data_IF_297825276208
#
_entry.id   IF_297825276208
#
_cell.length_a   1.000
_cell.length_b   1.000
_cell.length_c   1.000
_cell.angle_alpha   90.00
_cell.angle_beta   90.00
_cell.angle_gamma   90.00
#
_symmetry.space_group_name_H-M   'P 1'
#
loop_
_entity.id
_entity.type
_entity.pdbx_description
1 polymer ?
#
# COMPACT_ATOMS: atom_id res chain seq x y z
N UNK A 1 -21.90 17.11 -5.49
CA UNK A 1 -21.98 15.93 -6.89
C UNK A 1 -20.59 15.48 -5.99
N UNK A 2 -20.96 14.42 -5.79
CA UNK A 2 -19.77 13.05 -5.34
C UNK A 2 -19.75 12.43 -6.85
N UNK A 3 -18.97 12.42 -7.38
CA UNK A 3 -19.01 11.33 -9.01
C UNK A 3 -17.66 10.27 -7.99
N UNK A 4 -18.52 9.02 -7.95
CA UNK A 4 -17.93 7.78 -7.44
C UNK A 4 -16.28 8.24 -8.20
N UNK A 5 -15.35 8.17 -7.23
CA UNK A 5 -13.78 7.63 -7.61
C UNK A 5 -13.70 6.22 -7.56
N UNK A 6 -14.75 4.87 -7.43
CA UNK A 6 -14.64 3.68 -7.43
C UNK A 6 -15.19 2.97 -8.52
N UNK A 7 -15.14 3.73 -9.70
CA UNK A 7 -15.18 3.27 -11.16
C UNK A 7 -13.80 3.53 -12.02
N UNK A 8 -12.36 2.59 -11.73
CA UNK A 8 -11.28 2.84 -12.22
C UNK A 8 -12.24 2.06 -13.46
N UNK A 9 -11.69 2.84 -14.62
CA UNK A 9 -12.58 2.66 -16.29
C UNK A 9 -11.56 1.21 -15.96
N UNK A 10 -12.11 0.57 -15.80
CA UNK A 10 -11.75 -0.86 -16.54
C UNK A 10 -11.64 -0.82 -18.38
N UNK A 11 -10.20 0.18 -18.48
CA UNK A 11 -9.95 -0.27 -19.81
C UNK A 11 -8.95 -1.52 -19.84
N UNK A 12 -9.83 -2.43 -20.55
CA UNK A 12 -9.28 -3.73 -20.77
C UNK A 12 -7.71 -3.62 -21.26
N UNK A 13 -6.94 -4.15 -20.70
CA UNK A 13 -5.11 -4.01 -21.57
C UNK A 13 -5.19 -4.19 -23.36
N UNK A 14 -6.17 -4.81 -23.64
CA UNK A 14 -6.58 -4.89 -25.26
C UNK A 14 -6.64 -3.73 -25.89
N UNK A 15 -7.57 -2.38 -25.04
CA UNK A 15 -7.52 -1.58 -25.64
C UNK A 15 -6.77 -0.35 -25.76
N UNK A 16 -5.31 -0.54 -24.72
CA UNK A 16 -4.31 -0.18 -25.35
C UNK A 16 -3.31 -0.38 -25.92
N UNK A 17 -3.64 -1.48 -26.88
CA UNK A 17 -2.75 -2.51 -28.09
C UNK A 17 -3.06 -1.43 -28.86
N UNK A 18 -4.05 -0.80 -29.54
CA UNK A 18 -4.78 -0.42 -31.09
C UNK A 18 -4.34 1.06 -30.70
N UNK A 19 -3.76 1.95 -29.69
CA UNK A 19 -3.64 2.71 -29.97
C UNK A 19 -1.76 3.24 -30.23
N UNK A 20 -1.83 4.24 -30.92
CA UNK A 20 -0.42 4.64 -31.35
C UNK A 20 0.10 5.39 -30.08
N UNK A 21 1.20 4.70 -29.39
CA UNK A 21 1.40 5.57 -27.99
C UNK A 21 3.51 4.82 -28.20
N UNK A 22 4.34 5.80 -27.33
CA UNK A 22 5.69 4.94 -27.09
C UNK A 22 6.15 4.40 -25.69
N UNK A 23 4.88 4.41 -24.99
CA UNK A 23 5.26 4.29 -23.67
C UNK A 23 3.73 4.07 -23.27
N UNK A 24 3.53 3.21 -21.65
CA UNK A 24 2.33 3.37 -20.85
C UNK A 24 3.01 2.99 -19.50
N UNK A 25 2.66 3.74 -18.40
CA UNK A 25 3.07 3.45 -17.07
C UNK A 25 1.24 3.24 -16.51
N UNK A 26 1.45 2.10 -15.49
CA UNK A 26 0.11 1.39 -15.21
C UNK A 26 0.37 0.47 -13.73
N UNK A 27 -0.38 1.18 -12.80
CA UNK A 27 -1.29 0.28 -11.97
C UNK A 27 -1.74 -0.95 -11.75
N UNK A 28 -1.25 -2.63 -11.73
CA UNK A 28 -1.82 -3.49 -12.56
C UNK A 28 -1.87 -4.58 -11.05
N UNK A 29 -2.97 -5.48 -11.61
CA UNK A 29 -2.70 -6.63 -10.81
C UNK A 29 -1.72 -7.55 -11.47
N UNK A 30 -0.99 -8.08 -10.65
CA UNK A 30 -0.31 -9.67 -10.70
C UNK A 30 -1.09 -10.66 -11.13
N UNK A 31 -1.57 -10.60 -12.85
CA UNK A 31 -2.52 -11.72 -12.82
C UNK A 31 -1.80 -12.25 -14.33
N UNK A 32 -1.90 -13.34 -14.90
CA UNK A 32 -1.29 -14.27 -16.18
C UNK A 32 -2.14 -13.12 -17.22
N UNK A 33 -3.22 -12.84 -17.37
CA UNK A 33 -4.14 -12.00 -18.55
C UNK A 33 -3.38 -10.42 -18.25
N UNK A 34 -2.81 -9.93 -17.24
CA UNK A 34 -2.27 -8.68 -17.10
C UNK A 34 -0.89 -8.71 -17.84
N UNK A 35 -0.17 -9.66 -17.00
CA UNK A 35 1.29 -10.39 -17.95
C UNK A 35 1.68 -10.49 -19.50
N UNK A 36 0.49 -11.15 -19.33
CA UNK A 36 0.49 -11.56 -21.32
C UNK A 36 -0.03 -10.11 -22.01
N UNK A 37 -0.51 -9.13 -21.16
CA UNK A 37 -0.72 -7.66 -21.98
C UNK A 37 -0.13 -7.22 -22.13
N UNK A 38 0.92 -7.14 -20.77
CA UNK A 38 2.39 -6.17 -21.07
C UNK A 38 3.01 -7.04 -22.10
N UNK A 39 3.23 -8.33 -21.93
CA UNK A 39 4.55 -8.85 -23.07
C UNK A 39 3.80 -8.58 -24.35
N UNK A 40 2.98 -8.82 -24.27
CA UNK A 40 1.84 -7.85 -25.90
C UNK A 40 2.65 -6.55 -26.44
N UNK A 41 2.27 -5.56 -25.24
CA UNK A 41 2.18 -3.91 -25.97
C UNK A 41 4.21 -3.99 -26.19
N UNK A 42 5.00 -4.77 -25.18
CA UNK A 42 6.56 -4.86 -25.33
C UNK A 42 6.85 -5.16 -26.55
N UNK A 43 5.94 -6.40 -27.08
CA UNK A 43 6.56 -7.40 -28.58
C UNK A 43 5.76 -6.04 -29.54
N UNK A 44 5.37 -5.19 -29.40
CA UNK A 44 5.19 -4.06 -30.59
C UNK A 44 6.42 -2.89 -30.38
N UNK A 45 6.51 -2.82 -29.00
CA UNK A 45 7.90 -1.86 -28.71
C UNK A 45 7.62 -0.62 -28.11
N UNK A 46 6.16 -0.93 -28.00
CA UNK A 46 5.61 -0.26 -26.86
C UNK A 46 6.31 0.00 -25.08
N UNK A 47 7.05 0.80 -24.52
CA UNK A 47 7.49 0.73 -22.74
C UNK A 47 6.46 0.61 -22.43
N UNK A 48 6.83 -0.75 -21.01
CA UNK A 48 5.82 -0.95 -20.44
C UNK A 48 6.30 -0.06 -18.95
N UNK A 49 5.57 0.71 -17.74
CA UNK A 49 6.08 1.24 -16.44
C UNK A 49 5.46 0.44 -15.82
N UNK A 50 5.40 -0.17 -14.61
CA UNK A 50 4.60 -0.78 -13.60
C UNK A 50 4.62 0.45 -12.68
N UNK A 51 3.74 0.49 -11.75
CA UNK A 51 3.52 1.69 -10.88
C UNK A 51 2.52 1.18 -9.48
N UNK A 52 3.23 1.27 -8.20
CA UNK A 52 2.68 1.13 -6.82
C UNK A 52 2.44 -0.35 -7.02
N UNK A 53 2.47 -1.34 -7.94
CA UNK A 53 2.03 -2.63 -7.52
C UNK A 53 2.55 -3.46 -8.65
N UNK A 54 3.40 -4.00 -8.67
CA UNK A 54 4.27 -4.88 -9.73
C UNK A 54 4.10 -6.05 -10.37
N UNK A 55 3.98 -6.69 -11.83
CA UNK A 55 3.78 -7.68 -12.19
C UNK A 55 5.03 -7.97 -12.58
N UNK A 56 5.32 -9.20 -11.66
CA UNK A 56 7.15 -9.81 -11.94
C UNK A 56 6.47 -10.90 -13.19
N UNK A 57 8.06 -10.86 -13.38
CA UNK A 57 7.72 -11.82 -14.86
C UNK A 57 7.54 -11.25 -16.13
N UNK A 58 6.71 -10.12 -16.01
CA UNK A 58 6.88 -9.53 -17.23
C UNK A 58 7.93 -9.12 -18.26
N UNK A 59 7.67 -8.84 -19.03
CA UNK A 59 8.70 -8.10 -20.21
C UNK A 59 8.66 -6.40 -19.70
N UNK A 60 7.88 -5.91 -18.55
CA UNK A 60 8.11 -4.23 -18.31
C UNK A 60 9.54 -4.05 -18.26
N UNK A 61 9.30 -2.61 -18.44
CA UNK A 61 10.61 -2.27 -18.35
C UNK A 61 11.56 -1.58 -16.98
N UNK A 62 10.53 -1.27 -16.43
CA UNK A 62 10.96 -0.90 -14.96
C UNK A 62 9.33 -0.77 -13.89
N UNK A 63 10.08 -1.07 -12.48
CA UNK A 63 8.90 -0.52 -12.28
C UNK A 63 8.92 -0.07 -10.68
N UNK A 64 8.22 1.16 -11.03
CA UNK A 64 8.26 2.28 -10.29
C UNK A 64 7.69 2.22 -8.86
N UNK A 65 8.23 2.20 -7.80
CA UNK A 65 7.11 1.77 -6.26
C UNK A 65 7.93 1.53 -5.57
N UNK A 66 7.91 1.70 -4.40
CA UNK A 66 8.62 0.91 -3.45
C UNK A 66 8.91 -0.45 -3.16
N UNK A 67 9.70 -1.20 -2.38
CA UNK A 67 9.99 -2.84 -1.66
C UNK A 67 8.99 -2.80 -0.61
N UNK A 68 7.71 -3.43 -1.06
CA UNK A 68 6.48 -3.22 -0.37
C UNK A 68 6.74 -4.58 0.73
N UNK A 69 7.76 -5.46 0.47
CA UNK A 69 8.00 -6.22 1.63
C UNK A 69 8.92 -5.93 2.79
N UNK A 70 9.58 -4.83 2.42
CA UNK A 70 10.66 -4.15 3.55
C UNK A 70 9.94 -2.99 3.89
N UNK A 71 8.73 -2.35 3.27
CA UNK A 71 7.48 -0.94 4.31
C UNK A 71 6.65 -2.23 5.17
N UNK A 72 6.53 -3.84 4.54
CA UNK A 72 5.65 -4.31 5.88
C UNK A 72 6.53 -4.78 6.85
N UNK A 73 8.22 -4.85 7.16
CA UNK A 73 9.34 -5.38 8.02
C UNK A 73 9.19 -4.10 8.79
N UNK A 74 8.69 -2.93 8.04
CA UNK A 74 9.16 -1.65 8.93
C UNK A 74 8.09 -1.27 9.69
N UNK A 75 6.33 -1.51 9.24
CA UNK A 75 5.79 -1.79 9.98
C UNK A 75 5.46 -2.11 11.30
N UNK A 76 6.48 -3.89 11.00
CA UNK A 76 6.00 -4.67 12.14
C UNK A 76 7.21 -4.51 13.01
N UNK A 77 8.00 -3.73 12.44
CA UNK A 77 9.29 -3.10 13.81
C UNK A 77 8.93 -1.78 14.19
N UNK A 78 7.64 -0.80 13.63
CA UNK A 78 7.55 -0.45 14.53
C UNK A 78 6.64 -0.55 15.77
N UNK A 79 5.44 -1.16 15.02
CA UNK A 79 4.33 -1.69 16.30
C UNK A 79 4.94 -2.43 17.16
N UNK A 80 6.50 -3.54 16.80
CA UNK A 80 6.97 -4.03 17.98
C UNK A 80 7.48 -2.89 19.00
N UNK A 81 8.13 -2.37 18.72
CA UNK A 81 8.40 -0.91 19.41
C UNK A 81 8.18 -0.10 20.14
N UNK A 82 6.39 -0.33 19.85
CA UNK A 82 5.81 0.41 20.16
C UNK A 82 5.06 0.11 21.41
N UNK A 83 4.75 -1.11 21.20
CA UNK A 83 3.76 -2.32 22.03
C UNK A 83 4.88 -3.10 22.56
N UNK A 84 6.36 -2.58 23.17
CA UNK A 84 7.44 -3.08 24.15
C UNK A 84 6.58 -3.16 25.75
N UNK A 85 7.01 -4.49 25.71
CA UNK A 85 6.56 -5.07 27.00
C UNK A 85 5.14 -5.68 27.23
N UNK A 86 4.26 -5.06 26.56
CA UNK A 86 2.89 -5.77 26.67
C UNK A 86 2.31 -6.89 26.03
N UNK A 87 1.68 -7.23 25.98
CA UNK A 87 1.18 -8.53 25.26
C UNK A 87 -0.56 -8.55 25.20
N UNK A 88 -0.89 -8.99 23.49
CA UNK A 88 -2.46 -8.70 23.13
C UNK A 88 -2.46 -9.11 21.61
N UNK A 89 -3.19 -8.67 20.61
CA UNK A 89 -3.40 -9.35 19.58
C UNK A 89 -3.37 -8.15 18.70
N UNK A 90 -2.81 -8.16 17.75
CA UNK A 90 -2.48 -7.05 16.76
C UNK A 90 -3.91 -7.39 15.31
N UNK A 91 -4.42 -6.18 14.93
CA UNK A 91 -5.29 -6.47 13.82
C UNK A 91 -4.64 -6.30 12.22
N UNK A 92 -5.05 -6.98 10.98
CA UNK A 92 -4.22 -6.41 10.11
C UNK A 92 -5.62 -6.37 9.21
N UNK A 93 -5.70 -5.14 8.11
CA UNK A 93 -6.59 -4.64 7.10
C UNK A 93 -5.84 -4.73 5.95
N UNK A 94 -6.43 -5.26 4.92
CA UNK A 94 -6.19 -4.83 3.37
C UNK A 94 -7.12 -4.43 2.60
N UNK A 95 -6.90 -3.90 1.71
CA UNK A 95 -7.67 -3.42 0.53
C UNK A 95 -8.53 -4.60 -0.22
N UNK A 96 -7.57 -4.99 -1.24
CA UNK A 96 -7.43 -6.38 -1.58
C UNK A 96 -6.17 -7.13 -1.74
N UNK A 97 -6.57 -8.25 -1.50
CA UNK A 97 -5.08 -9.56 -1.86
C UNK A 97 -4.77 -10.00 -3.08
N UNK A 98 -5.94 -9.31 -3.99
CA UNK A 98 -5.30 -9.50 -5.46
C UNK A 98 -4.28 -8.34 -5.82
N UNK A 99 -3.34 -7.58 -4.88
CA UNK A 99 -2.91 -6.61 -5.44
C UNK A 99 -1.33 -7.36 -4.31
N UNK A 100 -0.20 -7.44 -5.15
CA UNK A 100 0.71 -7.67 -5.17
C UNK A 100 1.35 -6.75 -4.06
N UNK A 101 1.36 -5.65 -3.95
CA UNK A 101 1.65 -4.35 -2.97
C UNK A 101 1.37 -5.11 -1.55
N UNK A 102 -0.08 -5.37 -1.25
CA UNK A 102 -0.99 -5.72 -0.26
C UNK A 102 -0.59 -6.81 0.55
N UNK A 103 -0.50 -7.75 -0.07
CA UNK A 103 0.27 -9.53 -0.39
C UNK A 103 1.56 -9.44 0.33
N UNK A 104 2.75 -8.64 -0.58
CA UNK A 104 4.14 -8.32 0.23
C UNK A 104 4.31 -7.67 1.61
N UNK A 105 3.62 -6.02 1.63
CA UNK A 105 3.04 -5.68 3.17
C UNK A 105 3.16 -6.50 4.17
N UNK A 106 1.89 -7.47 3.64
CA UNK A 106 1.67 -8.25 4.40
C UNK A 106 2.26 -9.77 5.21
N UNK A 107 3.04 -9.62 3.70
CA UNK A 107 4.14 -11.11 4.31
C UNK A 107 5.27 -10.41 4.83
N UNK A 108 5.94 -9.75 5.27
CA UNK A 108 6.77 -8.69 5.66
C UNK A 108 6.54 -7.87 7.07
N UNK A 109 5.61 -7.79 7.29
CA UNK A 109 4.54 -7.82 8.94
C UNK A 109 4.80 -9.10 9.65
N UNK A 110 4.13 -10.09 8.95
CA UNK A 110 3.86 -11.12 9.77
C UNK A 110 5.18 -11.96 9.76
N UNK A 111 6.31 -11.94 8.86
CA UNK A 111 7.36 -12.24 8.95
C UNK A 111 8.43 -12.00 10.21
N UNK A 112 8.45 -10.71 10.24
CA UNK A 112 9.27 -9.69 11.62
C UNK A 112 8.59 -9.97 12.77
N UNK A 113 7.09 -10.02 12.92
CA UNK A 113 5.92 -10.27 14.26
C UNK A 113 6.17 -11.48 14.10
N UNK A 114 6.17 -12.37 13.62
CA UNK A 114 6.62 -14.05 14.54
C UNK A 114 7.55 -14.05 14.81
N UNK A 115 9.22 -13.60 13.96
CA UNK A 115 10.25 -13.98 14.36
C UNK A 115 10.96 -13.14 15.69
N UNK A 116 10.58 -11.83 15.78
CA UNK A 116 11.17 -10.69 16.69
C UNK A 116 10.32 -10.77 18.30
N UNK A 117 8.88 -10.89 17.46
CA UNK A 117 7.75 -10.38 18.39
C UNK A 117 6.33 -11.10 18.58
N UNK A 118 7.24 -12.46 18.70
CA UNK A 118 5.98 -13.75 19.14
C UNK A 118 4.80 -13.55 20.28
N UNK A 119 5.42 -12.49 21.01
CA UNK A 119 4.57 -12.05 22.69
C UNK A 119 3.66 -11.51 21.76
N UNK A 120 3.07 -10.99 20.82
CA UNK A 120 2.32 -10.14 20.03
C UNK A 120 1.72 -11.43 19.04
N UNK A 121 0.19 -11.69 18.95
CA UNK A 121 -0.75 -12.24 18.33
C UNK A 121 -0.85 -11.87 17.33
N UNK A 122 -0.49 -12.03 16.11
CA UNK A 122 -1.11 -11.38 14.62
C UNK A 122 -2.73 -12.12 14.04
N UNK A 123 -3.53 -11.36 14.10
CA UNK A 123 -4.75 -11.90 13.70
C UNK A 123 -4.80 -12.04 12.26
N UNK A 124 -5.43 -13.37 11.64
CA UNK A 124 -5.79 -13.52 9.98
C UNK A 124 -6.44 -12.11 9.36
N UNK A 125 -5.70 -11.84 8.56
CA UNK A 125 -5.94 -10.44 7.36
C UNK A 125 -7.24 -10.26 7.30
N UNK A 126 -8.00 -9.45 7.74
CA UNK A 126 -9.29 -8.83 7.02
C UNK A 126 -9.34 -8.51 5.71
N UNK A 127 -9.73 -8.44 4.71
CA UNK A 127 -9.87 -7.77 3.41
C UNK A 127 -11.00 -6.83 3.89
N UNK A 128 -11.26 -6.06 2.63
CA UNK A 128 -12.11 -4.44 2.80
C UNK A 128 -12.45 -4.49 1.63
N UNK A 129 -11.48 -4.62 0.51
CA UNK A 129 -11.96 -3.73 -0.82
C UNK A 129 -11.84 -2.54 -0.91
N UNK A 130 -11.13 -1.81 -0.08
CA UNK A 130 -11.05 -0.44 0.40
C UNK A 130 -12.31 0.66 0.64
N UNK A 131 -14.00 -0.62 0.80
CA UNK A 131 -14.56 0.38 1.49
C UNK A 131 -14.60 0.77 2.68
N UNK A 132 -14.49 1.86 3.08
CA UNK A 132 -15.01 2.58 4.38
C UNK A 132 -15.71 2.03 5.28
N UNK A 133 -16.55 2.07 4.39
CA UNK A 133 -17.55 2.05 5.21
C UNK A 133 -18.10 0.10 6.15
N UNK A 134 -17.51 -0.30 4.91
CA UNK A 134 -16.88 -1.95 5.82
C UNK A 134 -16.15 -1.83 6.54
N UNK A 135 -15.12 -1.12 6.19
CA UNK A 135 -13.52 -1.48 7.20
C UNK A 135 -14.07 -0.92 8.97
N UNK A 136 -15.11 0.11 8.94
CA UNK A 136 -15.56 0.67 10.10
C UNK A 136 -15.64 -0.22 11.02
N UNK A 137 -17.42 -0.78 10.00
CA UNK A 137 -17.96 -2.04 10.98
C UNK A 137 -16.96 -3.11 11.19
N UNK A 138 -16.04 -3.64 10.29
CA UNK A 138 -15.03 -5.10 10.60
C UNK A 138 -14.28 -4.26 11.54
N UNK A 139 -14.13 -3.45 12.12
CA UNK A 139 -13.26 -2.73 12.90
C UNK A 139 -13.91 -2.23 14.56
N UNK A 140 -15.25 -2.47 14.00
CA UNK A 140 -16.36 -2.30 15.62
C UNK A 140 -16.15 -3.61 16.06
N UNK A 141 -16.28 -4.99 15.00
CA UNK A 141 -16.31 -6.62 15.18
C UNK A 141 -15.28 -6.72 15.74
N UNK A 142 -13.62 -6.26 15.27
CA UNK A 142 -12.23 -6.57 16.11
C UNK A 142 -12.64 -6.64 17.38
N UNK A 143 -12.88 -5.03 17.45
CA UNK A 143 -12.73 -4.52 18.95
C UNK A 143 -13.69 -5.26 19.84
N UNK A 144 -14.65 -5.58 19.51
CA UNK A 144 -15.66 -6.38 20.44
C UNK A 144 -15.12 -8.21 20.46
N UNK A 145 -14.62 -8.50 19.47
CA UNK A 145 -14.43 -10.28 19.65
C UNK A 145 -13.12 -10.31 19.73
N UNK A 146 -11.59 -9.23 20.23
CA UNK A 146 -11.07 -9.31 20.75
C UNK A 146 -10.49 -8.20 22.11
N UNK A 147 -11.08 -8.35 22.85
CA UNK A 147 -11.16 -7.28 24.44
C UNK A 147 -9.40 -6.94 24.32
N UNK A 148 -8.61 -7.11 23.96
CA UNK A 148 -6.89 -7.47 23.89
C UNK A 148 -6.04 -6.96 23.18
N UNK A 149 -6.81 -6.67 21.83
CA UNK A 149 -6.50 -5.94 20.84
C UNK A 149 -5.73 -4.26 20.94
N UNK A 150 -4.43 -4.68 20.82
CA UNK A 150 -3.38 -3.66 21.00
C UNK A 150 -2.43 -2.51 19.73
N UNK A 151 -3.06 -3.22 19.12
CA UNK A 151 -2.48 -2.61 17.49
C UNK A 151 -3.56 -3.14 16.60
N UNK A 152 -3.11 -2.47 15.18
CA UNK A 152 -3.73 -2.11 14.23
C UNK A 152 -2.79 -1.90 12.98
N UNK A 153 -2.39 -2.55 12.05
CA UNK A 153 -1.99 -2.71 10.72
C UNK A 153 -2.74 -2.21 9.48
N UNK A 154 -2.57 -1.19 9.06
CA UNK A 154 -3.81 -1.23 7.20
C UNK A 154 -2.60 -1.00 6.33
N UNK A 155 -2.42 -2.20 5.74
CA UNK A 155 -1.56 -2.54 4.29
C UNK A 155 -1.96 -1.81 2.96
N UNK A 156 -3.43 -1.03 2.99
CA UNK A 156 -3.64 -0.34 2.15
C UNK A 156 -4.92 0.71 2.17
N UNK A 157 -5.84 1.02 1.63
CA UNK A 157 -6.62 2.02 1.54
C UNK A 157 -7.61 1.74 2.90
N UNK A 158 -8.81 2.87 3.02
CA UNK A 158 -9.85 2.48 4.08
C UNK A 158 -9.15 2.68 5.29
N UNK A 159 -8.16 3.56 5.60
CA UNK A 159 -7.91 3.96 6.88
C UNK A 159 -8.48 5.04 7.36
N UNK A 160 -9.52 5.84 6.96
CA UNK A 160 -11.20 6.35 7.13
C UNK A 160 -11.75 5.48 7.91
N UNK A 161 -12.17 4.71 7.79
CA UNK A 161 -13.46 3.48 8.76
C UNK A 161 -12.43 3.25 9.75
N UNK A 162 -11.31 2.93 9.82
CA UNK A 162 -10.32 2.02 10.82
C UNK A 162 -10.62 3.28 12.28
N UNK A 163 -10.04 4.62 11.55
CA UNK A 163 -9.70 5.59 12.82
C UNK A 163 -11.48 6.17 13.20
N UNK A 164 -12.50 6.26 12.18
CA UNK A 164 -13.58 6.31 12.76
C UNK A 164 -14.15 5.20 13.97
N UNK A 165 -14.06 3.83 13.44
CA UNK A 165 -14.52 2.75 14.20
C UNK A 165 -13.60 2.89 15.95
N UNK A 166 -12.43 3.36 15.69
CA UNK A 166 -11.63 3.71 16.90
C UNK A 166 -12.00 4.56 17.93
N UNK A 167 -11.77 6.03 16.87
CA UNK A 167 -12.67 7.00 17.23
C UNK A 167 -14.00 7.06 18.27
N UNK A 168 -15.42 6.28 17.73
CA UNK A 168 -16.34 5.86 18.13
C UNK A 168 -16.17 4.93 19.10
N UNK A 169 -15.37 4.07 19.56
CA UNK A 169 -15.35 3.18 20.44
C UNK A 169 -14.28 3.48 21.71
N UNK A 170 -13.98 4.66 21.59
CA UNK A 170 -13.00 5.70 22.62
C UNK A 170 -11.58 5.05 22.49
N UNK A 171 -11.24 4.26 22.09
CA UNK A 171 -10.11 3.50 22.06
C UNK A 171 -8.81 3.63 20.69
N UNK A 172 -8.58 4.66 20.25
CA UNK A 172 -7.77 5.56 19.29
C UNK A 172 -6.67 5.80 20.18
N UNK A 173 -6.60 5.90 21.24
CA UNK A 173 -4.98 5.90 21.65
C UNK A 173 -4.67 5.12 23.07
N UNK A 174 -5.42 4.11 22.98
CA UNK A 174 -5.26 2.84 23.66
C UNK A 174 -4.23 1.80 22.02
N UNK A 175 -4.76 1.67 21.48
CA UNK A 175 -4.52 0.79 20.47
C UNK A 175 -3.51 1.45 19.13
N UNK A 176 -2.48 0.67 19.55
CA UNK A 176 -1.38 1.79 17.95
C UNK A 176 -1.54 1.26 16.84
N UNK A 177 -1.72 2.17 16.00
CA UNK A 177 -1.96 2.52 14.83
C UNK A 177 -1.19 2.84 13.60
N UNK A 178 -1.08 1.75 13.00
CA UNK A 178 0.01 2.20 11.72
C UNK A 178 -0.62 1.68 10.61
N UNK A 179 -0.69 3.10 9.68
CA UNK A 179 -1.36 3.19 8.59
C UNK A 179 -0.14 3.47 6.98
N UNK A 180 -0.73 3.25 5.85
CA UNK A 180 -0.01 3.97 4.69
C UNK A 180 -0.63 5.21 4.27
N UNK A 181 0.06 5.75 3.16
CA UNK A 181 -0.44 7.03 2.86
C UNK A 181 -0.68 8.63 3.67
N UNK A 182 0.00 9.25 3.52
CA UNK A 182 -0.23 10.23 3.73
C UNK A 182 -1.57 11.12 2.97
N UNK A 183 -2.78 11.20 3.58
CA UNK A 183 -3.83 11.56 3.02
C UNK A 183 -4.11 13.01 3.79
N UNK A 184 -4.88 14.17 3.85
CA UNK A 184 -5.53 15.19 4.26
C UNK A 184 -6.59 14.15 5.50
N UNK A 185 -7.00 12.78 5.53
CA UNK A 185 -7.50 12.34 6.91
C UNK A 185 -6.29 11.84 7.68
N UNK A 186 -5.43 11.23 6.73
CA UNK A 186 -4.26 10.68 7.58
C UNK A 186 -3.79 11.08 8.12
N UNK A 187 -2.96 12.56 7.87
CA UNK A 187 -2.53 13.54 8.23
C UNK A 187 -3.20 14.20 9.58
N UNK A 188 -4.34 14.43 9.34
CA UNK A 188 -5.00 14.60 10.74
C UNK A 188 -5.29 14.14 11.34
N UNK A 189 -5.30 12.81 11.38
CA UNK A 189 -5.41 11.62 12.57
C UNK A 189 -4.21 11.66 13.52
N UNK A 190 -3.14 11.20 12.77
CA UNK A 190 -2.04 11.49 12.79
C UNK A 190 -1.64 12.60 13.97
N UNK A 191 -2.00 13.49 13.56
CA UNK A 191 -1.98 14.98 14.21
C UNK A 191 -2.73 14.90 15.59
N UNK A 192 -3.78 14.38 15.49
CA UNK A 192 -4.55 14.17 16.71
C UNK A 192 -4.26 13.06 17.52
N UNK A 193 -3.27 11.92 17.06
CA UNK A 193 -2.81 10.77 17.61
C UNK A 193 -3.58 10.01 17.41
N UNK A 194 -4.23 9.75 16.55
CA UNK A 194 -5.64 8.25 16.18
C UNK A 194 -4.45 7.28 15.54
N UNK A 195 -3.39 7.74 15.08
CA UNK A 195 -2.17 7.66 14.03
C UNK A 195 -1.36 7.32 14.96
N UNK A 196 -0.61 6.05 15.09
CA UNK A 196 0.97 6.43 15.63
C UNK A 196 1.87 6.60 14.30
N UNK A 197 1.77 6.01 13.36
CA UNK A 197 2.99 6.25 12.12
C UNK A 197 2.21 5.84 10.67
N UNK A 198 2.57 6.65 9.89
CA UNK A 198 2.26 6.25 8.75
C UNK A 198 3.36 5.96 7.64
N UNK A 199 3.87 4.60 6.94
CA UNK A 199 4.51 4.58 5.82
C UNK A 199 4.08 4.78 5.05
N UNK A 200 4.82 5.67 3.97
CA UNK A 200 4.35 6.71 2.96
C UNK A 200 5.26 6.41 1.53
N UNK A 201 4.79 6.08 0.65
CA UNK A 201 5.50 5.99 -0.93
C UNK A 201 5.09 7.77 -1.59
N UNK A 202 6.20 8.28 -1.86
CA UNK A 202 6.17 9.20 -2.83
C UNK A 202 5.54 9.27 -4.07
N UNK A 203 4.03 9.21 -3.88
CA UNK A 203 3.17 9.08 -5.54
C UNK A 203 3.53 9.85 -6.55
N UNK A 204 3.86 11.59 -6.23
CA UNK A 204 4.54 12.27 -7.10
C UNK A 204 6.06 11.92 -7.73
N UNK A 205 6.88 10.93 -7.13
CA UNK A 205 8.18 10.60 -7.37
C UNK A 205 7.90 9.29 -8.28
N UNK A 206 7.26 8.32 -7.90
CA UNK A 206 6.82 7.21 -8.62
C UNK A 206 6.04 7.83 -9.85
N UNK A 207 5.64 8.59 -10.24
CA UNK A 207 5.03 9.29 -11.23
C UNK A 207 6.27 10.05 -12.20
N UNK A 208 6.69 10.69 -11.57
CA UNK A 208 8.02 11.12 -12.15
C UNK A 208 9.20 10.06 -13.00
N UNK A 209 9.27 9.30 -11.78
CA UNK A 209 10.45 8.29 -12.14
C UNK A 209 10.16 7.66 -13.23
N UNK A 210 8.78 7.08 -13.44
CA UNK A 210 7.77 5.99 -14.81
C UNK A 210 8.59 6.97 -15.55
N UNK A 211 7.86 8.77 -15.66
CA UNK A 211 7.89 9.97 -16.95
C UNK A 211 9.27 9.60 -17.27
N UNK A 212 10.21 9.39 -16.61
CA UNK A 212 11.70 9.53 -16.80
C UNK A 212 12.22 8.72 -17.48
N UNK A 213 11.62 7.29 -17.30
CA UNK A 213 12.05 5.64 -17.92
C UNK A 213 11.34 6.13 -19.09
N UNK A 214 9.72 6.24 -19.05
CA UNK A 214 9.15 6.15 -20.75
C UNK A 214 10.05 6.95 -21.32
N UNK A 215 10.49 8.40 -21.20
CA UNK A 215 11.29 9.65 -21.76
C UNK A 215 12.86 9.00 -22.31
N UNK A 216 13.57 8.49 -21.64
CA UNK A 216 14.92 8.01 -21.39
C UNK A 216 14.59 6.86 -22.81
N UNK A 217 13.68 5.83 -22.40
CA UNK A 217 13.95 4.98 -23.53
C UNK A 217 12.98 5.15 -24.94
N UNK A 218 12.18 6.09 -24.91
CA UNK A 218 11.45 6.92 -26.39
C UNK A 218 13.02 7.57 -27.31
N UNK A 219 13.51 8.36 -26.34
CA UNK A 219 14.94 8.98 -26.79
C UNK A 219 16.53 7.98 -26.89
N UNK A 220 16.24 7.26 -26.44
CA UNK A 220 17.43 6.04 -26.12
C UNK A 220 18.57 7.01 -25.26
N UNK A 221 18.35 7.54 -24.39
CA UNK A 221 18.84 8.21 -23.57
C UNK A 221 19.39 7.19 -21.78
N UNK A 222 20.72 6.84 -21.42
CA UNK A 222 20.86 6.46 -20.48
C UNK A 222 19.83 6.93 -18.88
N UNK A 223 19.62 6.27 -18.19
CA UNK A 223 18.38 6.07 -16.82
C UNK A 223 19.89 6.17 -16.07
N UNK A 224 19.93 6.74 -14.95
CA UNK A 224 20.34 6.60 -13.54
C UNK A 224 19.42 6.11 -12.51
N UNK A 225 19.96 4.89 -12.49
CA UNK A 225 18.89 3.79 -11.72
C UNK A 225 18.67 4.58 -10.31
N UNK A 226 19.77 4.79 -9.62
CA UNK A 226 19.64 5.31 -8.16
C UNK A 226 18.88 6.70 -8.21
N UNK A 227 18.61 7.75 -9.04
CA UNK A 227 17.53 8.32 -9.88
C UNK A 227 15.97 7.50 -8.89
N UNK A 228 16.11 6.71 -9.76
CA UNK A 228 14.41 5.59 -9.64
C UNK A 228 14.24 5.03 -8.87
N UNK A 229 14.63 5.02 -7.71
CA UNK A 229 14.56 3.89 -6.60
C UNK A 229 13.52 4.81 -5.90
N UNK A 230 12.38 4.70 -5.34
CA UNK A 230 11.42 4.63 -4.49
C UNK A 230 12.04 4.97 -3.27
N UNK A 231 11.85 5.70 -2.42
CA UNK A 231 12.59 5.28 -0.93
C UNK A 231 11.38 5.20 -0.01
N UNK A 232 11.17 4.36 1.01
CA UNK A 232 9.70 4.31 1.88
C UNK A 232 9.99 5.72 3.00
N UNK A 233 8.90 6.57 3.01
CA UNK A 233 8.99 7.55 4.24
C UNK A 233 8.43 6.78 5.47
N UNK A 234 8.88 7.79 6.51
CA UNK A 234 7.93 7.18 7.57
C UNK A 234 8.10 8.62 8.47
N UNK A 235 6.55 8.58 8.53
CA UNK A 235 5.40 10.19 9.42
C UNK A 235 5.02 10.22 10.30
N UNK A 236 5.67 10.61 11.51
CA UNK A 236 5.19 11.05 12.79
C UNK A 236 4.21 11.91 12.81
N UNK A 237 3.61 12.84 13.95
CA UNK A 237 3.07 13.55 13.97
C UNK A 237 4.27 15.08 13.82
N UNK A 238 5.35 14.97 13.69
CA UNK A 238 6.37 16.22 13.86
C UNK A 238 6.93 15.97 12.92
N UNK A 239 6.90 15.40 11.96
CA UNK A 239 7.90 15.25 10.87
C UNK A 239 7.12 15.08 9.18
N UNK A 240 6.10 15.48 9.25
CA UNK A 240 4.65 15.38 8.67
C UNK A 240 5.34 16.51 7.35
N UNK A 241 5.06 16.16 6.37
CA UNK A 241 5.68 16.82 4.92
C UNK A 241 4.41 18.79 4.99
#
# INVERSE_FOLDING_TARGET
DHRDLHSFPTRRSSDLIDKAMDGVAVVALDHPAVREAINALVSRGITVVTLVSDVPGSKRQHYAGIDNSSAGRTAANLMGRFLRGMTGTVGVFAGSLALRDHIERQFGFEQVMAHEYSHLAVLPVRESRDDWARIEEMTRQLLAEHPDLIGIYNVGGGTRGIVSGLEAAGRAKDIVFIAHEVTDLSRRALIRGSIDAIINQDAGHEVRSAVRVLMANADKMPLIESQERIRIDIFMRDNLP
#
